data_IF_947870095159
#
_entry.id   IF_947870095159
#
_cell.length_a   1.000
_cell.length_b   1.000
_cell.length_c   1.000
_cell.angle_alpha   90.00
_cell.angle_beta   90.00
_cell.angle_gamma   90.00
#
_symmetry.space_group_name_H-M   'P 1'
#
loop_
_entity.id
_entity.type
_entity.pdbx_description
1 polymer ?
#
# COMPACT_ATOMS: atom_id res chain seq x y z
N UNK A 1 8.88 -24.61 -25.87
CA UNK A 1 8.76 -24.32 -24.65
C UNK A 1 9.98 -23.32 -24.61
N UNK A 2 9.48 -22.10 -24.13
CA UNK A 2 11.07 -21.56 -23.07
C UNK A 2 11.74 -22.38 -22.47
N UNK A 3 12.91 -22.24 -22.64
CA UNK A 3 14.10 -22.48 -21.44
C UNK A 3 13.73 -22.22 -19.69
N UNK A 4 14.22 -23.30 -18.97
CA UNK A 4 14.02 -22.78 -17.54
C UNK A 4 14.64 -21.11 -17.31
N UNK A 5 15.53 -20.57 -18.46
CA UNK A 5 16.30 -19.31 -17.82
C UNK A 5 15.56 -18.62 -18.39
N UNK A 6 14.91 -18.69 -19.45
CA UNK A 6 13.95 -17.78 -20.39
C UNK A 6 12.32 -17.31 -18.93
N UNK A 7 12.06 -18.36 -18.91
CA UNK A 7 10.82 -18.15 -17.69
C UNK A 7 11.57 -17.65 -16.75
N UNK A 8 12.50 -17.61 -15.77
CA UNK A 8 12.84 -17.20 -14.60
C UNK A 8 13.00 -15.55 -14.65
N UNK A 9 13.80 -15.22 -15.95
CA UNK A 9 13.51 -13.70 -16.50
C UNK A 9 12.20 -12.98 -17.18
N UNK A 10 11.41 -13.50 -17.52
CA UNK A 10 10.19 -13.15 -17.51
C UNK A 10 9.28 -12.90 -16.28
N UNK A 11 9.56 -13.66 -14.80
CA UNK A 11 8.70 -13.99 -13.52
C UNK A 11 9.22 -12.39 -13.17
N UNK A 12 10.38 -12.44 -13.58
CA UNK A 12 11.63 -11.47 -12.38
C UNK A 12 11.19 -10.12 -12.88
N UNK A 13 11.24 -9.90 -14.27
CA UNK A 13 10.65 -8.71 -15.00
C UNK A 13 8.99 -8.31 -14.20
N UNK A 14 8.27 -9.61 -14.86
CA UNK A 14 6.61 -9.34 -14.22
C UNK A 14 6.75 -9.05 -12.85
N UNK A 15 7.60 -9.46 -11.99
CA UNK A 15 7.74 -9.13 -10.34
C UNK A 15 8.08 -7.39 -10.29
N UNK A 16 9.13 -7.29 -11.03
CA UNK A 16 9.69 -6.02 -11.05
C UNK A 16 8.69 -4.36 -11.60
N UNK A 17 7.45 -5.04 -12.41
CA UNK A 17 6.97 -4.40 -12.89
C UNK A 17 5.56 -3.96 -12.00
N UNK A 18 5.35 -5.32 -11.69
CA UNK A 18 4.21 -5.04 -10.58
C UNK A 18 4.73 -4.46 -9.32
N UNK A 19 6.21 -4.18 -9.08
CA UNK A 19 6.13 -3.71 -7.44
C UNK A 19 6.43 -2.31 -8.06
N UNK A 20 6.94 -2.07 -9.46
CA UNK A 20 7.03 -0.28 -9.62
C UNK A 20 5.60 0.26 -9.74
N UNK A 21 4.45 -0.76 -10.14
CA UNK A 21 2.92 -0.37 -10.27
C UNK A 21 2.63 0.15 -8.83
N UNK A 22 3.15 -0.89 -7.46
CA UNK A 22 2.63 -0.84 -6.24
C UNK A 22 3.62 0.25 -5.34
N UNK A 23 4.55 0.38 -6.21
CA UNK A 23 5.39 1.89 -4.92
C UNK A 23 4.86 2.62 -5.76
N UNK A 24 4.60 3.18 -6.92
CA UNK A 24 3.68 4.26 -7.04
C UNK A 24 2.47 4.29 -6.46
N UNK A 25 1.84 3.58 -6.99
CA UNK A 25 0.40 3.60 -5.89
C UNK A 25 0.33 3.67 -4.09
N UNK A 26 0.96 3.06 -3.79
CA UNK A 26 1.63 3.42 -2.08
C UNK A 26 2.29 4.84 -2.18
N UNK A 27 2.84 5.76 -2.88
CA UNK A 27 3.45 6.70 -3.19
C UNK A 27 2.80 7.59 -3.37
N UNK A 28 1.63 7.07 -4.43
CA UNK A 28 0.58 8.29 -4.93
C UNK A 28 -0.29 8.72 -3.00
N UNK A 29 -1.02 7.67 -2.76
CA UNK A 29 -1.71 7.36 -1.61
C UNK A 29 -0.65 8.01 -0.41
N UNK A 30 0.39 7.83 0.26
CA UNK A 30 1.22 8.70 0.67
C UNK A 30 0.75 10.91 0.37
N UNK A 31 1.34 10.81 -0.84
CA UNK A 31 1.36 12.05 -1.62
C UNK A 31 -0.18 13.11 -0.91
N UNK A 32 -1.36 12.18 -1.66
CA UNK A 32 -2.62 12.74 -1.15
C UNK A 32 -2.94 13.00 0.64
N UNK A 33 -2.53 11.83 1.13
CA UNK A 33 -2.68 12.26 2.54
C UNK A 33 -2.31 12.84 2.95
N UNK A 34 -0.41 13.31 2.71
CA UNK A 34 -0.22 14.56 3.61
C UNK A 34 -0.25 15.70 2.66
N UNK A 35 -1.06 16.11 1.88
CA UNK A 35 -1.73 17.05 1.31
C UNK A 35 -2.22 17.47 1.84
N UNK A 36 -3.58 16.21 2.46
CA UNK A 36 -4.66 16.78 2.76
C UNK A 36 -4.76 16.69 4.61
N UNK A 37 -3.92 16.48 5.07
CA UNK A 37 -3.49 16.07 6.59
C UNK A 37 -2.18 17.54 6.73
N UNK A 38 -2.58 18.20 7.85
CA UNK A 38 -1.58 18.73 8.47
C UNK A 38 -0.72 18.07 9.77
N UNK A 39 0.51 17.63 9.62
CA UNK A 39 1.14 17.28 10.55
C UNK A 39 2.34 18.01 11.24
N UNK A 40 2.26 19.59 11.37
CA UNK A 40 2.79 20.29 12.24
C UNK A 40 2.38 20.94 13.19
N UNK A 41 2.95 22.15 14.03
CA UNK A 41 2.22 22.58 15.06
C UNK A 41 0.46 22.29 15.58
N UNK A 42 0.40 22.81 14.11
CA UNK A 42 -1.42 22.62 14.03
C UNK A 42 -1.78 21.61 13.31
N UNK A 43 -1.57 20.32 13.69
CA UNK A 43 -2.11 19.09 13.02
C UNK A 43 -3.35 19.12 13.20
N UNK A 44 -3.94 19.02 12.12
CA UNK A 44 -5.30 19.14 11.68
C UNK A 44 -5.66 17.64 11.49
N UNK A 45 -6.69 16.89 11.85
CA UNK A 45 -6.96 15.51 11.28
C UNK A 45 -8.57 15.35 11.22
N UNK A 46 -8.95 15.39 9.54
CA UNK A 46 -10.70 15.32 9.38
C UNK A 46 -10.92 13.53 9.42
N UNK A 47 -10.53 12.77 10.21
CA UNK A 47 -11.16 11.41 10.35
C UNK A 47 -11.22 11.21 11.72
N UNK A 48 -12.51 10.63 11.60
CA UNK A 48 -13.52 9.86 12.48
C UNK A 48 -13.67 11.02 13.44
N UNK A 49 -14.12 12.21 12.86
CA UNK A 49 -14.75 14.00 13.10
C UNK A 49 -16.61 13.25 13.85
N UNK A 50 -16.16 13.48 15.52
CA UNK A 50 -17.84 12.93 15.93
C UNK A 50 -19.10 14.68 15.82
N UNK A 51 -20.19 14.33 16.31
CA UNK A 51 -20.92 15.41 16.13
C UNK A 51 -20.48 16.71 17.01
N UNK A 52 -20.37 16.30 18.29
CA UNK A 52 -19.59 16.84 19.47
C UNK A 52 -18.09 18.01 18.90
N UNK A 53 -17.55 17.83 18.46
CA UNK A 53 -16.27 17.98 17.35
C UNK A 53 -16.52 18.93 16.60
N UNK A 54 -17.35 18.27 15.43
CA UNK A 54 -18.05 19.54 14.20
C UNK A 54 -18.59 19.94 14.84
N UNK A 55 -19.39 20.47 15.91
CA UNK A 55 -20.42 21.48 16.24
C UNK A 55 -19.57 22.72 17.17
N UNK A 56 -18.25 22.21 17.41
CA UNK A 56 -17.03 22.99 18.42
C UNK A 56 -15.97 23.26 17.74
N UNK A 57 -15.67 24.65 16.99
CA UNK A 57 -14.67 25.01 16.53
C UNK A 57 -13.41 25.07 17.40
N UNK A 58 -13.48 25.45 18.68
CA UNK A 58 -12.04 25.48 19.24
C UNK A 58 -12.03 24.01 19.72
N UNK A 59 -12.02 23.04 19.25
CA UNK A 59 -11.48 21.76 19.36
C UNK A 59 -10.70 21.30 17.98
N UNK A 60 -9.74 22.08 17.15
CA UNK A 60 -8.76 21.56 16.50
C UNK A 60 -8.01 20.29 15.94
N UNK A 61 -7.79 19.78 16.97
CA UNK A 61 -6.87 19.07 17.07
C UNK A 61 -7.11 17.50 17.56
N UNK A 62 -8.42 16.85 17.28
CA UNK A 62 -8.96 15.56 17.41
C UNK A 62 -8.53 14.70 16.53
N UNK A 63 -8.05 13.29 17.15
CA UNK A 63 -7.70 12.45 16.12
C UNK A 63 -6.63 12.32 15.90
N UNK A 64 -5.56 13.56 15.40
CA UNK A 64 -4.39 13.77 14.77
C UNK A 64 -3.41 12.60 15.31
N UNK A 65 -3.90 11.60 16.57
CA UNK A 65 -3.09 10.09 16.27
C UNK A 65 -2.98 9.16 15.32
N UNK A 66 -4.46 9.39 14.81
CA UNK A 66 -5.43 8.27 13.21
C UNK A 66 -4.32 8.83 12.72
N UNK A 67 -4.89 10.10 12.28
CA UNK A 67 -3.83 10.47 10.85
C UNK A 67 -2.31 10.42 10.90
N UNK A 68 -1.73 10.66 11.85
CA UNK A 68 -0.08 10.31 12.04
C UNK A 68 0.12 8.82 11.94
N UNK A 69 -0.73 7.82 12.54
CA UNK A 69 -0.78 6.37 12.32
C UNK A 69 -1.08 6.09 10.41
N UNK A 70 -2.28 6.73 9.94
CA UNK A 70 -2.24 6.47 8.35
C UNK A 70 -1.04 6.98 7.82
N UNK A 71 -0.13 7.76 7.86
CA UNK A 71 1.14 8.30 7.35
C UNK A 71 1.78 7.52 7.96
N UNK A 72 2.40 7.38 9.21
CA UNK A 72 3.38 6.65 9.34
C UNK A 72 3.32 5.26 8.66
N UNK A 73 2.08 4.62 8.94
CA UNK A 73 1.77 3.08 7.81
C UNK A 73 2.29 3.38 6.55
N UNK A 74 1.43 4.18 5.50
CA UNK A 74 1.50 4.60 4.09
C UNK A 74 3.62 4.51 4.19
N UNK A 75 3.83 5.21 4.67
CA UNK A 75 5.68 5.84 5.12
C UNK A 75 6.52 3.87 4.55
N UNK A 76 5.77 3.85 5.68
CA UNK A 76 6.90 2.54 6.16
C UNK A 76 6.36 1.52 4.92
N UNK A 77 5.25 1.32 4.39
CA UNK A 77 5.11 0.59 3.30
C UNK A 77 5.69 1.20 1.70
N UNK A 78 5.75 2.32 1.91
CA UNK A 78 6.53 2.76 0.69
C UNK A 78 8.15 3.05 0.85
N UNK A 79 8.70 2.85 1.97
CA UNK A 79 9.77 2.60 1.92
C UNK A 79 9.89 1.07 1.53
N UNK A 80 9.19 -0.10 2.40
CA UNK A 80 9.54 -1.46 2.34
C UNK A 80 9.55 -1.23 0.59
N UNK A 81 8.39 -1.11 -0.23
CA UNK A 81 8.46 -1.32 -1.47
C UNK A 81 9.85 -0.81 -2.27
N UNK A 82 9.98 0.34 -1.73
CA UNK A 82 11.08 0.67 -2.91
C UNK A 82 12.56 -0.12 -2.36
N UNK A 83 12.59 -0.38 -1.45
CA UNK A 83 13.73 -1.44 -0.97
C UNK A 83 13.60 -2.87 -1.52
N UNK A 84 12.26 -3.14 -1.85
CA UNK A 84 12.07 -4.66 -2.43
C UNK A 84 12.17 -4.40 -4.43
N UNK A 85 11.37 -3.48 -4.54
CA UNK A 85 11.66 -2.97 -6.04
C UNK A 85 13.45 -2.67 -6.35
N UNK A 86 14.48 -1.93 -5.72
CA UNK A 86 15.61 -1.67 -5.54
C UNK A 86 16.50 -3.28 -5.69
N UNK A 87 15.91 -4.10 -4.43
CA UNK A 87 16.39 -5.04 -5.15
C UNK A 87 16.18 -6.33 -6.37
N UNK A 88 14.65 -6.22 -6.80
CA UNK A 88 14.46 -6.95 -7.65
C UNK A 88 15.14 -6.10 -8.80
N UNK A 89 15.63 -4.74 -8.73
CA UNK A 89 16.31 -3.94 -10.05
C UNK A 89 17.74 -4.54 -10.53
N UNK A 90 17.99 -4.76 -9.53
CA UNK A 90 19.45 -5.21 -9.14
C UNK A 90 19.88 -6.42 -9.36
N UNK A 91 18.82 -7.53 -8.97
CA UNK A 91 18.82 -8.84 -9.82
C UNK A 91 18.81 -9.07 -11.18
N UNK A 92 17.52 -8.11 -11.81
CA UNK A 92 17.24 -7.91 -13.23
C UNK A 92 18.08 -7.89 -14.06
N UNK A 93 18.79 -6.39 -13.39
CA UNK A 93 19.82 -5.54 -14.16
C UNK A 93 21.42 -5.94 -14.64
N UNK A 94 22.16 -7.00 -12.95
CA UNK A 94 23.37 -7.48 -13.17
C UNK A 94 23.28 -8.81 -13.65
N UNK A 95 22.34 -9.52 -13.69
CA UNK A 95 21.99 -11.22 -13.43
C UNK A 95 22.40 -11.60 -11.90
N UNK A 96 22.26 -11.17 -11.08
CA UNK A 96 23.17 -11.18 -9.75
C UNK A 96 22.01 -12.29 -8.91
N UNK A 97 22.54 -13.53 -8.54
CA UNK A 97 21.74 -14.62 -7.93
C UNK A 97 22.09 -14.57 -6.16
N UNK A 98 21.25 -13.73 -5.79
CA UNK A 98 21.42 -13.68 -4.16
C UNK A 98 21.21 -15.16 -3.72
N UNK A 99 22.28 -15.74 -3.75
CA UNK A 99 22.06 -17.14 -2.75
C UNK A 99 21.77 -17.42 -1.29
N UNK A 100 21.17 -16.49 -0.94
CA UNK A 100 21.22 -16.28 0.74
C UNK A 100 20.06 -16.54 1.26
N UNK A 101 19.86 -17.63 1.74
CA UNK A 101 17.65 -17.90 1.88
C UNK A 101 17.52 -16.64 2.91
N UNK A 102 18.90 -16.49 4.01
CA UNK A 102 18.10 -15.35 4.58
C UNK A 102 17.57 -13.72 4.02
N UNK A 103 18.37 -13.57 3.20
CA UNK A 103 17.97 -12.56 1.99
C UNK A 103 15.88 -12.86 1.11
N UNK A 104 15.81 -13.96 1.35
CA UNK A 104 14.65 -14.42 0.71
C UNK A 104 13.57 -14.44 2.11
N UNK A 105 14.19 -14.62 3.28
CA UNK A 105 13.15 -14.34 4.65
C UNK A 105 13.13 -13.00 4.55
N UNK A 106 14.32 -12.20 4.22
CA UNK A 106 13.94 -10.88 4.86
C UNK A 106 12.83 -10.56 3.59
N UNK A 107 13.02 -10.41 2.08
CA UNK A 107 12.04 -9.92 1.23
C UNK A 107 10.49 -10.11 1.83
N UNK A 108 10.52 -11.40 1.90
CA UNK A 108 8.95 -12.17 2.39
C UNK A 108 8.42 -11.22 3.27
N UNK A 109 8.96 -11.33 4.38
CA UNK A 109 8.93 -10.42 5.51
C UNK A 109 8.48 -8.88 5.31
N UNK A 110 9.74 -8.23 4.26
CA UNK A 110 9.36 -6.55 3.76
C UNK A 110 7.56 -6.97 2.86
N UNK A 111 7.89 -7.79 2.10
CA UNK A 111 6.30 -8.09 1.52
C UNK A 111 5.24 -8.30 2.27
N UNK A 112 4.97 -8.97 3.37
CA UNK A 112 4.09 -8.89 4.24
C UNK A 112 3.97 -7.68 5.03
N UNK A 113 5.11 -7.11 5.30
CA UNK A 113 4.96 -5.65 6.00
C UNK A 113 4.38 -4.49 5.54
N UNK A 114 5.04 -4.51 4.04
CA UNK A 114 3.96 -3.59 2.85
C UNK A 114 3.06 -3.71 2.87
N UNK A 115 2.16 -4.95 2.97
CA UNK A 115 0.84 -5.12 2.60
C UNK A 115 -0.02 -4.66 3.60
N UNK A 116 0.67 -5.04 4.86
CA UNK A 116 -0.09 -4.79 6.19
C UNK A 116 0.18 -3.26 6.25
N UNK A 117 1.28 -2.49 6.24
CA UNK A 117 0.95 -1.29 6.40
C UNK A 117 0.13 -0.14 5.90
N UNK A 118 0.21 -0.75 4.00
CA UNK A 118 -0.73 -0.50 3.34
C UNK A 118 -2.67 -0.70 3.70
N UNK A 119 -2.72 -1.81 4.29
CA UNK A 119 -3.72 -2.10 4.59
C UNK A 119 -4.28 -1.17 5.72
N UNK A 120 -3.65 -0.94 7.02
CA UNK A 120 -4.06 0.04 7.97
C UNK A 120 -3.74 1.41 7.50
N UNK A 121 -3.62 1.83 6.20
CA UNK A 121 -3.75 3.20 6.07
C UNK A 121 -5.71 3.07 5.35
N UNK A 122 -5.43 2.00 4.12
CA UNK A 122 -6.73 1.93 3.58
C UNK A 122 -7.65 1.81 4.61
N UNK A 123 -7.76 1.40 5.47
CA UNK A 123 -9.02 0.77 6.51
C UNK A 123 -8.87 1.98 7.29
N UNK A 124 -8.20 2.41 7.79
CA UNK A 124 -8.27 4.05 8.60
C UNK A 124 -8.57 5.03 7.95
N UNK A 125 -8.00 5.46 6.15
CA UNK A 125 -8.81 6.57 5.59
C UNK A 125 -10.00 6.32 5.66
N UNK A 126 -10.21 5.05 4.69
CA UNK A 126 -11.71 4.78 4.27
C UNK A 126 -12.67 4.77 5.23
N UNK A 127 -12.66 4.19 6.23
CA UNK A 127 -13.38 4.20 7.60
C UNK A 127 -13.46 5.48 8.68
N UNK A 128 -12.16 6.26 8.66
CA UNK A 128 -12.43 7.36 9.30
C UNK A 128 -12.98 8.76 8.15
N UNK A 129 -12.82 8.95 7.15
CA UNK A 129 -13.43 10.03 6.38
C UNK A 129 -14.92 9.42 6.05
N UNK A 130 -14.98 8.08 6.08
CA UNK A 130 -16.25 8.16 5.90
C UNK A 130 -17.49 8.50 6.97
N UNK A 131 -16.58 8.19 8.48
CA UNK A 131 -17.50 8.54 9.49
C UNK A 131 -17.56 10.41 9.38
N UNK A 132 -16.29 10.46 9.77
CA UNK A 132 -16.49 11.93 9.18
C UNK A 132 -18.08 12.61 8.19
N UNK A 133 -17.90 12.31 7.08
CA UNK A 133 -18.67 12.77 5.90
C UNK A 133 -20.05 12.09 6.57
N UNK A 134 -20.69 11.11 7.49
CA UNK A 134 -21.96 10.84 7.76
C UNK A 134 -22.32 11.29 9.17
N UNK A 135 -21.22 11.91 9.95
CA UNK A 135 -21.33 13.03 10.64
C UNK A 135 -22.10 14.77 10.13
N UNK A 136 -21.19 15.36 9.12
CA UNK A 136 -22.03 16.00 8.69
C UNK A 136 -23.19 16.05 8.29
N UNK A 137 -23.11 15.05 7.22
CA UNK A 137 -23.90 14.83 6.42
C UNK A 137 -25.56 15.34 7.24
N UNK A 138 -25.39 14.25 8.91
CA UNK A 138 -26.23 14.24 9.87
C UNK A 138 -26.63 15.75 10.26
N UNK A 139 -25.62 16.31 10.32
CA UNK A 139 -25.76 17.89 11.07
C UNK A 139 -26.49 18.82 10.04
N UNK A 140 -26.10 18.61 8.80
CA UNK A 140 -26.91 19.14 7.21
C UNK A 140 -28.09 19.38 7.27
N UNK A 141 -28.34 17.82 7.61
CA UNK A 141 -29.61 17.25 7.20
C UNK A 141 -31.02 17.54 8.74
N UNK A 142 -30.02 17.84 9.79
CA UNK A 142 -30.63 18.11 10.97
C UNK A 142 -31.04 19.43 11.31
N UNK A 143 -31.04 20.47 10.22
CA UNK A 143 -30.84 21.85 10.47
C UNK A 143 -29.76 22.59 10.71
N UNK A 144 -28.79 22.22 11.65
CA UNK A 144 -27.39 22.48 12.18
C UNK A 144 -26.62 23.14 11.22
N UNK A 145 -26.23 24.32 11.42
CA UNK A 145 -24.96 24.72 10.90
C UNK A 145 -23.71 24.03 11.63
N UNK A 146 -22.36 23.40 11.10
CA UNK A 146 -21.37 23.02 11.29
C UNK A 146 -20.46 24.15 12.32
N UNK A 147 -20.04 24.12 13.07
CA UNK A 147 -19.08 25.29 13.76
C UNK A 147 -17.84 25.57 12.80
N UNK A 148 -17.69 24.82 12.19
CA UNK A 148 -16.42 24.66 10.88
C UNK A 148 -16.79 26.19 10.33
N UNK A 149 -15.72 26.50 9.32
CA UNK A 149 -15.90 28.15 8.73
C UNK A 149 -16.03 27.56 7.24
N UNK A 150 -16.46 26.21 6.81
CA UNK A 150 -16.92 25.57 5.45
C UNK A 150 -17.90 24.47 5.53
N UNK A 151 -18.94 24.48 4.32
CA UNK A 151 -19.65 23.19 4.89
C UNK A 151 -18.69 21.95 3.94
N UNK A 152 -18.02 21.05 4.81
CA UNK A 152 -17.70 19.72 4.43
C UNK A 152 -18.47 18.74 2.98
N UNK A 153 -17.72 19.26 1.68
CA UNK A 153 -17.60 18.39 0.88
C UNK A 153 -17.02 17.20 0.89
N UNK A 154 -17.79 16.25 0.83
CA UNK A 154 -17.07 14.36 0.89
C UNK A 154 -16.74 14.01 -0.68
N UNK A 155 -17.01 14.72 -1.20
CA UNK A 155 -16.47 14.06 -2.67
C UNK A 155 -15.59 14.99 -3.60
N UNK A 156 -15.40 16.14 -3.05
CA UNK A 156 -14.82 17.39 -3.80
C UNK A 156 -13.94 18.12 -3.37
N UNK A 157 -13.60 19.48 -3.37
CA UNK A 157 -12.61 20.82 -2.73
C UNK A 157 -13.89 21.56 -1.78
N UNK A 158 -12.94 21.86 -0.41
CA UNK A 158 -13.80 22.66 0.36
C UNK A 158 -13.82 24.23 -0.37
N UNK A 159 -14.61 24.88 -0.31
CA UNK A 159 -14.93 26.49 -0.75
C UNK A 159 -15.31 27.26 0.41
N UNK A 160 -14.83 28.17 0.86
CA UNK A 160 -15.75 29.34 1.52
C UNK A 160 -16.28 30.20 0.61
N UNK A 161 -17.62 30.34 0.48
CA UNK A 161 -18.52 31.20 -0.23
C UNK A 161 -18.54 32.99 0.82
N UNK A 162 -18.17 33.56 0.26
CA UNK A 162 -18.29 35.05 0.68
C UNK A 162 -19.44 35.85 0.00
N UNK A 163 -20.61 36.56 0.74
CA UNK A 163 -21.73 36.88 0.30
C UNK A 163 -21.38 37.51 -1.17
N UNK A 164 -20.27 38.71 -1.86
CA UNK A 164 -20.10 38.83 -3.04
C UNK A 164 -19.96 37.94 -4.14
N UNK A 165 -20.73 36.67 -4.10
CA UNK A 165 -20.30 35.26 -4.98
C UNK A 165 -19.31 35.20 -5.89
N UNK A 166 -18.14 35.59 -4.59
CA UNK A 166 -16.69 34.55 -4.93
C UNK A 166 -16.27 33.56 -4.03
N UNK A 167 -16.53 32.14 -4.31
CA UNK A 167 -15.86 31.35 -3.83
C UNK A 167 -14.42 31.45 -3.93
N UNK A 168 -13.81 31.68 -2.49
CA UNK A 168 -12.40 31.24 -1.54
C UNK A 168 -11.86 29.70 -1.70
N UNK A 169 -10.76 29.73 -2.56
CA UNK A 169 -10.58 27.96 -2.26
C UNK A 169 -10.10 27.79 -3.59
N UNK A 170 -9.24 26.14 -3.04
CA UNK A 170 -9.77 24.78 -2.85
C UNK A 170 -9.33 24.81 -1.28
N UNK A 171 -9.21 24.85 -0.22
CA UNK A 171 -8.87 24.29 0.72
C UNK A 171 -9.02 23.07 1.39
N UNK A 172 -7.73 22.61 1.92
CA UNK A 172 -7.59 20.91 2.19
C UNK A 172 -8.63 20.68 3.73
N UNK A 173 -9.35 19.89 4.10
CA UNK A 173 -9.20 18.29 3.17
C UNK A 173 -10.01 18.27 1.72
N UNK A 174 -9.77 17.63 0.88
CA UNK A 174 -10.03 17.64 -0.42
C UNK A 174 -10.74 16.01 -0.79
N UNK A 175 -12.06 15.78 -0.28
CA UNK A 175 -12.53 14.59 0.19
C UNK A 175 -12.49 13.76 -1.57
N UNK A 176 -12.32 14.49 -2.73
CA UNK A 176 -11.89 13.59 -3.67
C UNK A 176 -10.50 12.91 -3.58
N UNK A 177 -9.32 13.43 -2.89
CA UNK A 177 -8.58 13.23 -2.98
C UNK A 177 -8.32 12.33 -1.63
N UNK A 178 -8.64 12.40 -0.94
CA UNK A 178 -8.71 11.59 0.42
C UNK A 178 -9.69 10.04 0.29
N UNK A 179 -10.64 10.10 -1.01
CA UNK A 179 -10.61 8.98 -1.49
C UNK A 179 -9.71 7.78 -2.23
N UNK A 180 -9.64 8.97 -3.03
CA UNK A 180 -8.13 8.55 -4.14
C UNK A 180 -7.29 7.86 -3.58
N UNK A 181 -6.63 8.44 -1.94
CA UNK A 181 -5.47 7.79 -1.43
C UNK A 181 -5.80 6.91 -0.92
N UNK A 182 -6.83 6.28 0.05
CA UNK A 182 -7.64 5.22 0.39
C UNK A 182 -7.78 3.72 -1.05
N UNK A 183 -8.31 4.46 -2.13
CA UNK A 183 -8.10 3.59 -3.80
C UNK A 183 -6.58 3.02 -4.42
N UNK A 184 -5.68 4.03 -4.35
CA UNK A 184 -4.42 3.61 -4.27
C UNK A 184 -4.02 2.94 -3.48
N UNK A 185 -3.72 3.20 -2.06
CA UNK A 185 -3.61 2.06 -0.89
C UNK A 185 -3.94 0.71 -1.01
N UNK A 186 -5.24 0.59 -1.52
CA UNK A 186 -5.74 -1.21 -1.50
C UNK A 186 -5.17 -1.36 -3.42
N UNK A 187 -5.27 -0.58 -3.72
CA UNK A 187 -4.22 -1.09 -5.35
C UNK A 187 -3.18 -1.44 -5.09
N UNK A 188 -2.55 -1.13 -4.38
CA UNK A 188 -1.14 -0.97 -3.86
C UNK A 188 -1.34 -2.17 -3.25
N UNK A 189 -1.70 -2.62 -2.16
CA UNK A 189 -1.91 -4.22 -1.64
C UNK A 189 -2.19 -5.07 -2.52
N UNK A 190 -3.40 -4.42 -3.78
CA UNK A 190 -3.42 -6.18 -4.73
C UNK A 190 -2.00 -6.37 -5.26
N UNK A 191 -1.37 -5.50 -5.65
CA UNK A 191 -0.92 -5.42 -6.46
C UNK A 191 0.84 -5.95 -5.38
N UNK A 192 0.70 -5.71 -4.65
CA UNK A 192 2.38 -6.04 -3.29
C UNK A 192 2.11 -7.65 -3.21
N UNK A 193 0.26 -8.33 -2.94
CA UNK A 193 -0.13 -9.50 -3.58
C UNK A 193 0.06 -10.06 -3.75
N UNK A 194 0.44 -9.74 -5.57
CA UNK A 194 0.58 -10.19 -6.60
C UNK A 194 1.94 -10.47 -6.81
N UNK A 195 2.87 -9.49 -6.70
CA UNK A 195 4.04 -9.73 -6.87
C UNK A 195 4.59 -10.44 -5.58
N UNK A 196 4.35 -10.55 -4.78
CA UNK A 196 4.65 -11.79 -3.63
C UNK A 196 3.91 -13.28 -4.40
N UNK A 197 3.03 -13.35 -4.80
CA UNK A 197 2.58 -14.28 -5.51
C UNK A 197 3.36 -14.91 -6.23
N UNK A 198 3.59 -14.12 -7.42
CA UNK A 198 4.45 -14.11 -8.55
C UNK A 198 6.00 -14.97 -7.79
N UNK A 199 6.52 -14.02 -6.95
CA UNK A 199 7.52 -14.06 -6.15
C UNK A 199 7.92 -15.60 -5.43
N UNK A 200 7.08 -16.28 -4.80
CA UNK A 200 7.32 -17.88 -4.50
C UNK A 200 6.80 -18.62 -5.62
N UNK A 201 6.28 -18.40 -6.30
CA UNK A 201 5.99 -19.25 -7.65
C UNK A 201 7.21 -19.62 -8.33
N UNK A 202 7.65 -18.36 -8.20
CA UNK A 202 9.48 -18.50 -8.99
C UNK A 202 10.63 -19.42 -7.74
N UNK A 203 9.75 -19.14 -6.54
CA UNK A 203 11.29 -20.05 -5.61
C UNK A 203 10.75 -21.75 -5.72
N UNK A 204 9.47 -21.69 -6.07
CA UNK A 204 8.78 -23.33 -6.17
C UNK A 204 9.41 -23.60 -7.29
N UNK A 205 9.13 -23.27 -8.55
CA UNK A 205 9.57 -23.52 -9.71
C UNK A 205 11.29 -23.82 -9.88
N UNK A 206 11.76 -22.74 -9.31
CA UNK A 206 13.61 -23.03 -8.92
C UNK A 206 13.77 -24.21 -8.23
N UNK A 207 13.57 -24.50 -7.05
CA UNK A 207 13.50 -25.75 -6.36
C UNK A 207 12.89 -26.96 -6.85
N UNK A 208 11.97 -27.02 -7.81
CA UNK A 208 11.83 -27.92 -8.56
C UNK A 208 12.98 -28.50 -9.74
N UNK A 209 13.20 -27.33 -10.25
CA UNK A 209 14.15 -27.88 -11.24
C UNK A 209 15.70 -28.39 -10.69
N UNK A 210 15.45 -27.85 -9.70
CA UNK A 210 16.82 -28.89 -8.74
C UNK A 210 16.77 -29.77 -8.34
N UNK A 211 15.27 -30.41 -8.14
CA UNK A 211 15.56 -31.55 -7.81
C UNK A 211 15.42 -33.03 -9.41
N UNK A 212 14.90 -32.45 -10.35
CA UNK A 212 15.17 -33.01 -11.74
C UNK A 212 16.54 -32.88 -12.02
N UNK A 213 17.85 -32.35 -11.43
CA UNK A 213 19.51 -32.30 -11.71
C UNK A 213 19.29 -33.78 -11.79
N UNK A 214 20.63 -33.44 -12.58
CA UNK A 214 20.99 -35.43 -13.02
C UNK A 214 21.55 -36.18 -11.42
N UNK A 215 21.66 -35.57 -10.71
CA UNK A 215 22.38 -35.97 -9.24
C UNK A 215 21.49 -37.32 -9.20
N UNK A 216 19.91 -36.78 -9.00
CA UNK A 216 18.93 -37.52 -8.64
C UNK A 216 18.60 -38.95 -9.41
N UNK A 217 19.53 -38.90 -10.92
CA UNK A 217 19.53 -39.99 -11.53
C UNK A 217 20.52 -41.31 -11.50
N UNK A 218 21.34 -40.93 -10.92
CA UNK A 218 22.42 -41.75 -10.04
C UNK A 218 22.20 -42.56 -8.64
N UNK A 219 21.21 -41.65 -8.13
CA UNK A 219 20.94 -42.69 -6.74
C UNK A 219 19.48 -43.57 -7.37
N UNK A 220 18.95 -43.75 -8.40
CA UNK A 220 18.01 -44.93 -8.96
C UNK A 220 18.72 -45.62 -9.95
N UNK A 221 19.96 -45.24 -10.29
CA UNK A 221 20.92 -46.23 -11.24
C UNK A 221 21.69 -47.26 -10.52
N UNK A 222 22.15 -46.57 -9.34
CA UNK A 222 22.90 -47.40 -8.68
C UNK A 222 21.99 -48.32 -7.63
N UNK A 223 20.52 -47.90 -7.66
CA UNK A 223 19.92 -48.60 -6.59
C UNK A 223 18.77 -49.93 -7.18
N UNK A 224 19.03 -49.59 -8.96
CA UNK A 224 18.41 -51.16 -9.80
C UNK A 224 19.41 -51.88 -10.13
N UNK A 225 21.30 -51.57 -9.85
CA UNK A 225 22.05 -52.86 -9.82
C UNK A 225 22.22 -53.26 -8.83
N UNK A 226 21.75 -53.10 -7.80
CA UNK A 226 21.60 -53.92 -6.33
C UNK A 226 20.76 -54.73 -6.17
N UNK A 227 19.75 -55.16 -6.85
CA UNK A 227 18.26 -55.85 -6.72
C UNK A 227 18.46 -57.57 -7.43
N UNK A 228 19.43 -57.59 -8.05
CA UNK A 228 19.90 -58.77 -9.37
C UNK A 228 20.85 -59.53 -9.10
N UNK A 229 21.48 -59.98 -7.39
CA UNK A 229 22.15 -60.59 -7.40
C UNK A 229 22.04 -62.02 -6.53
N UNK A 230 21.12 -62.49 -6.76
CA UNK A 230 20.74 -63.99 -6.32
C UNK A 230 20.27 -64.48 -7.09
#
# INVERSE_FOLDING_TARGET
MPSADNMKQIFSFASLVILFLSLGAAGTSLGLLQANTNNGVYATCHFFISYTQAMNSSLVNYNVPTCKLSIASATIATICLALLTAIELISVSFKIYVKTFIAKIIQVVIFVGSILFLLITMIVVTTGWEKTCATYKNITRTGGTPGSVFNLDCNGPQYISDSYSSSIGPFPPNGAEIITAAVFAGVGVLLAAGALCVYIAQQLMYIRSNDESPYSRELNTNMENNDNDD
#
